data_IF_545872540616
#
_entry.id   IF_545872540616
#
_cell.length_a   1.000
_cell.length_b   1.000
_cell.length_c   1.000
_cell.angle_alpha   90.00
_cell.angle_beta   90.00
_cell.angle_gamma   90.00
#
_symmetry.space_group_name_H-M   'P 1'
#
loop_
_entity.id
_entity.type
_entity.pdbx_description
1 polymer ?
#
# COMPACT_ATOMS: atom_id res chain seq x y z
N UNK A 1 10.55 -8.39 11.54
CA UNK A 1 10.11 -7.32 10.39
C UNK A 1 8.74 -7.24 10.09
N UNK A 2 8.30 -6.37 10.22
CA UNK A 2 6.96 -6.09 10.18
C UNK A 2 6.60 -5.15 9.06
N UNK A 3 5.76 -5.28 7.89
CA UNK A 3 5.44 -4.45 6.65
C UNK A 3 5.01 -3.27 7.55
N UNK A 4 5.16 -2.44 7.02
CA UNK A 4 4.74 -0.47 6.98
C UNK A 4 3.35 -0.48 6.67
N UNK A 5 2.49 0.37 7.13
CA UNK A 5 1.11 0.45 6.98
C UNK A 5 0.84 1.83 5.64
N UNK A 6 -0.37 1.15 5.52
CA UNK A 6 -0.46 2.35 4.42
C UNK A 6 -1.49 3.53 5.00
N UNK A 7 -0.88 4.53 5.46
CA UNK A 7 -2.08 5.59 6.42
C UNK A 7 -2.00 6.86 4.94
N UNK A 8 -3.26 6.74 5.06
CA UNK A 8 -3.85 7.63 3.87
C UNK A 8 -4.72 9.12 4.08
N UNK A 9 -3.75 10.02 4.47
CA UNK A 9 -3.92 11.33 4.96
C UNK A 9 -4.85 11.94 3.77
N UNK A 10 -6.37 12.59 4.37
CA UNK A 10 -7.49 13.41 3.12
C UNK A 10 -7.12 12.81 2.20
N UNK A 11 -7.94 11.59 2.42
CA UNK A 11 -8.28 10.70 1.11
C UNK A 11 -9.08 11.41 -0.05
N UNK A 12 -9.55 12.09 0.45
CA UNK A 12 -10.65 13.09 -0.64
C UNK A 12 -10.11 14.10 -1.62
N UNK A 13 -8.58 14.12 -1.44
CA UNK A 13 -7.51 14.87 -2.16
C UNK A 13 -6.38 13.67 -3.18
N UNK A 14 -6.47 12.79 -2.68
CA UNK A 14 -5.46 11.51 -3.19
C UNK A 14 -6.48 10.29 -4.21
N UNK A 15 -7.97 10.61 -4.06
CA UNK A 15 -8.36 9.75 -5.05
C UNK A 15 -10.25 10.59 -5.28
N UNK A 16 -9.72 10.04 -6.81
CA UNK A 16 -11.40 10.47 -6.92
C UNK A 16 -12.56 10.19 -6.66
N UNK A 17 -13.93 10.53 -7.07
CA UNK A 17 -15.08 9.43 -6.83
C UNK A 17 -15.58 8.43 -7.93
N UNK A 18 -14.38 8.56 -8.44
CA UNK A 18 -13.85 6.92 -9.51
C UNK A 18 -13.37 5.51 -8.37
N UNK A 19 -12.35 6.22 -7.69
CA UNK A 19 -11.21 5.54 -7.10
C UNK A 19 -10.11 5.64 -7.63
N UNK A 20 -9.78 6.66 -8.53
CA UNK A 20 -8.37 6.54 -9.28
C UNK A 20 -7.51 7.60 -8.64
N UNK A 21 -6.20 7.37 -8.45
CA UNK A 21 -5.19 7.96 -7.46
C UNK A 21 -5.06 9.42 -8.76
N UNK A 22 -5.17 10.31 -7.78
CA UNK A 22 -4.63 12.44 -8.10
C UNK A 22 -3.13 12.02 -8.13
N UNK A 23 -2.62 11.88 -6.84
CA UNK A 23 -1.26 11.72 -6.47
C UNK A 23 -0.10 11.01 -6.88
N UNK A 24 0.44 11.35 -8.38
CA UNK A 24 1.97 10.10 -7.98
C UNK A 24 2.56 9.93 -6.64
N UNK A 25 2.57 10.80 -6.48
CA UNK A 25 3.73 10.71 -5.36
C UNK A 25 3.23 10.06 -4.08
N UNK A 26 2.02 9.59 -4.09
CA UNK A 26 1.75 8.41 -3.02
C UNK A 26 1.35 7.16 -3.89
N UNK A 27 1.52 7.01 -4.90
CA UNK A 27 1.74 5.74 -5.84
C UNK A 27 3.03 5.05 -4.91
N UNK A 28 4.01 5.57 -4.62
CA UNK A 28 5.42 5.25 -3.78
C UNK A 28 4.91 4.42 -2.74
N UNK A 29 4.21 5.47 -2.07
CA UNK A 29 3.64 4.45 -0.39
C UNK A 29 3.03 3.48 -0.74
N UNK A 30 1.52 3.13 -1.80
CA UNK A 30 1.19 2.13 -2.29
C UNK A 30 2.22 1.11 -2.74
N UNK A 31 3.31 1.15 -3.33
CA UNK A 31 4.06 0.24 -3.77
C UNK A 31 5.02 -0.48 -2.92
N UNK A 32 5.10 0.52 -1.78
CA UNK A 32 5.78 -0.01 -0.59
C UNK A 32 5.61 -0.86 0.19
N UNK A 33 3.97 -0.44 0.48
CA UNK A 33 3.16 -1.15 1.38
C UNK A 33 2.76 -2.37 0.59
N UNK A 34 2.37 -2.67 -0.68
CA UNK A 34 2.23 -3.93 -1.54
C UNK A 34 3.13 -4.65 -1.56
N UNK A 35 4.69 -4.67 -1.89
CA UNK A 35 5.56 -5.69 -1.94
C UNK A 35 5.50 -5.96 -0.67
N UNK A 36 5.78 -5.02 0.65
CA UNK A 36 6.11 -5.63 1.70
C UNK A 36 5.27 -6.33 2.40
N UNK A 37 3.63 -6.27 2.12
CA UNK A 37 2.07 -7.07 2.37
C UNK A 37 2.80 -8.22 1.52
N UNK A 38 3.31 -8.53 0.61
CA UNK A 38 3.58 -9.15 -0.50
C UNK A 38 4.40 -10.49 0.08
N UNK A 39 5.64 -9.97 0.42
CA UNK A 39 6.79 -10.62 1.33
C UNK A 39 6.33 -11.01 2.45
N UNK A 40 5.32 -10.32 3.13
CA UNK A 40 5.06 -11.30 4.49
C UNK A 40 4.10 -12.63 4.51
N UNK A 41 3.14 -11.86 3.36
CA UNK A 41 2.13 -13.22 2.90
C UNK A 41 2.99 -14.59 2.23
N UNK A 42 4.21 -14.20 1.55
CA UNK A 42 4.96 -15.53 0.60
C UNK A 42 5.66 -15.75 1.73
N UNK A 43 6.10 -15.57 2.82
CA UNK A 43 6.85 -15.88 3.79
C UNK A 43 6.04 -16.56 4.97
N UNK A 44 5.02 -16.49 5.35
CA UNK A 44 3.86 -17.02 5.87
C UNK A 44 2.98 -18.52 5.14
N UNK A 45 3.66 -18.19 4.04
CA UNK A 45 2.91 -19.44 3.41
C UNK A 45 3.64 -20.48 2.87
N UNK A 46 5.05 -20.25 2.93
CA UNK A 46 6.59 -20.78 3.18
C UNK A 46 6.92 -21.14 4.87
N UNK A 47 6.33 -20.53 5.31
CA UNK A 47 7.05 -21.53 7.30
C UNK A 47 6.15 -22.26 7.49
N UNK A 48 5.07 -22.84 6.55
CA UNK A 48 4.28 -23.97 6.87
C UNK A 48 4.96 -25.26 6.33
#
# INVERSE_FOLDING_TARGET
PSPQMLLVSSVQNKFDEQGHLLDENYTKNIDTFLDEFLWLAKALKNAR
#
